data_IF_546402255941
#
_entry.id   IF_546402255941
#
_cell.length_a   1.000
_cell.length_b   1.000
_cell.length_c   1.000
_cell.angle_alpha   90.00
_cell.angle_beta   90.00
_cell.angle_gamma   90.00
#
_symmetry.space_group_name_H-M   'P 1'
#
loop_
_entity.id
_entity.type
_entity.pdbx_description
1 polymer ?
#
# COMPACT_ATOMS: atom_id res chain seq x y z
N UNK A 1 22.70 0.22 1.72
CA UNK A 1 21.75 -0.76 0.38
C UNK A 1 20.78 -1.66 1.06
N UNK A 2 19.68 -1.29 0.97
CA UNK A 2 18.45 -2.04 1.56
C UNK A 2 17.62 -2.99 0.66
N UNK A 3 17.30 -3.87 0.78
CA UNK A 3 15.82 -5.20 -0.15
C UNK A 3 14.46 -4.31 0.34
N UNK A 4 13.76 -4.09 -0.24
CA UNK A 4 12.56 -3.35 -0.23
C UNK A 4 11.61 -4.52 -1.30
N UNK A 5 10.84 -4.59 -0.67
CA UNK A 5 9.91 -5.72 -1.67
C UNK A 5 8.21 -5.15 -1.07
N UNK A 6 7.74 -4.81 -2.61
CA UNK A 6 6.51 -4.16 -2.93
C UNK A 6 5.55 -4.90 -3.37
N UNK A 7 4.43 -5.13 -2.77
CA UNK A 7 2.85 -5.59 -3.48
C UNK A 7 2.73 -4.38 -4.08
N UNK A 8 1.81 -4.62 -5.54
CA UNK A 8 1.17 -3.59 -6.38
C UNK A 8 2.00 -2.55 -6.85
N UNK A 9 3.11 -2.84 -7.39
CA UNK A 9 4.27 -2.04 -7.96
C UNK A 9 4.40 -1.16 -8.79
N UNK A 10 3.89 -1.36 -9.42
CA UNK A 10 3.48 -1.04 -11.02
C UNK A 10 2.56 0.19 -11.31
N UNK A 11 1.96 0.69 -10.78
CA UNK A 11 0.92 1.76 -10.68
C UNK A 11 0.36 2.21 -9.53
N UNK A 12 0.20 3.40 -9.47
CA UNK A 12 -0.10 4.45 -8.28
C UNK A 12 0.77 4.72 -7.23
N UNK A 13 0.11 4.65 -6.20
CA UNK A 13 1.38 4.64 -4.87
C UNK A 13 2.20 3.60 -4.78
N UNK A 14 2.46 2.63 -5.04
CA UNK A 14 3.20 1.19 -5.48
C UNK A 14 4.65 1.66 -6.55
N UNK A 15 4.12 1.84 -7.48
CA UNK A 15 4.78 2.63 -8.68
C UNK A 15 5.80 3.95 -8.05
N UNK A 16 4.70 4.84 -7.00
CA UNK A 16 5.80 5.86 -6.55
C UNK A 16 7.01 5.23 -5.50
N UNK A 17 6.29 4.55 -4.58
CA UNK A 17 7.33 3.53 -3.81
C UNK A 17 8.85 2.80 -4.76
N UNK A 18 8.14 1.96 -5.41
CA UNK A 18 9.39 1.32 -6.37
C UNK A 18 10.67 2.14 -6.79
N UNK A 19 9.88 3.69 -7.58
CA UNK A 19 10.37 4.73 -8.15
C UNK A 19 11.61 5.42 -6.93
N UNK A 20 10.76 5.61 -5.53
CA UNK A 20 11.77 6.67 -4.50
C UNK A 20 12.61 5.56 -3.94
N UNK A 21 12.15 4.57 -3.48
CA UNK A 21 13.24 3.39 -3.20
C UNK A 21 14.51 3.09 -4.07
N UNK A 22 14.17 2.74 -5.30
CA UNK A 22 15.08 2.18 -6.39
C UNK A 22 15.95 3.53 -6.84
N UNK A 23 15.63 5.17 -6.47
CA UNK A 23 16.15 5.91 -6.80
C UNK A 23 17.21 6.15 -5.89
N UNK A 24 17.05 6.14 -4.30
CA UNK A 24 17.82 5.66 -3.32
C UNK A 24 18.74 5.03 -3.20
N UNK A 25 19.37 4.13 -3.90
CA UNK A 25 20.16 3.05 -4.45
C UNK A 25 19.46 2.20 -3.39
N UNK A 26 18.76 1.29 -3.42
CA UNK A 26 18.17 0.46 -2.97
C UNK A 26 17.81 -0.72 -3.66
N UNK A 27 17.91 -2.08 -3.83
CA UNK A 27 17.30 -2.97 -4.46
C UNK A 27 15.94 -3.24 -4.12
N UNK A 28 15.29 -2.80 -5.27
CA UNK A 28 13.46 -3.22 -4.95
C UNK A 28 12.90 -4.48 -5.96
N UNK A 29 12.00 -5.18 -4.96
CA UNK A 29 11.73 -6.47 -5.61
C UNK A 29 10.18 -5.98 -5.81
N UNK A 30 9.25 -5.83 -6.63
CA UNK A 30 7.78 -5.94 -6.31
C UNK A 30 7.44 -7.11 -7.28
N UNK A 31 5.95 -6.89 -7.13
CA UNK A 31 4.76 -7.78 -7.84
C UNK A 31 3.73 -6.89 -8.06
N UNK A 32 3.19 -7.34 -8.98
CA UNK A 32 2.02 -6.71 -9.72
C UNK A 32 0.88 -7.40 -11.07
N UNK A 33 -0.32 -7.50 -11.38
CA UNK A 33 -0.71 -8.41 -11.64
C UNK A 33 -1.04 -8.16 -13.45
N UNK A 34 -0.18 -6.82 -13.70
CA UNK A 34 -0.55 -6.03 -14.38
C UNK A 34 0.82 -6.27 -15.53
N UNK A 35 1.14 -7.55 -16.33
CA UNK A 35 2.59 -7.78 -17.04
C UNK A 35 3.25 -6.44 -17.71
N UNK A 36 1.98 -6.22 -18.47
CA UNK A 36 2.72 -4.68 -19.06
C UNK A 36 3.25 -3.53 -18.29
N UNK A 37 2.74 -3.21 -17.39
CA UNK A 37 3.17 -2.12 -16.35
C UNK A 37 4.32 -2.60 -15.74
N UNK A 38 4.44 -4.03 -15.41
CA UNK A 38 5.59 -4.71 -14.50
C UNK A 38 6.79 -4.54 -15.72
N UNK A 39 6.54 -4.61 -16.74
CA UNK A 39 7.83 -4.75 -17.66
C UNK A 39 8.12 -3.32 -18.15
N UNK A 40 7.40 -2.63 -18.09
CA UNK A 40 7.34 -0.78 -18.09
C UNK A 40 7.85 -0.57 -17.44
N UNK A 41 7.37 -0.30 -16.29
CA UNK A 41 8.48 0.11 -14.70
C UNK A 41 9.66 -0.55 -14.71
N UNK A 42 9.94 -1.83 -15.09
CA UNK A 42 11.27 -2.31 -15.03
C UNK A 42 12.74 -2.02 -15.47
N UNK A 43 11.78 -2.31 -17.25
CA UNK A 43 13.35 -1.33 -18.10
C UNK A 43 13.17 0.04 -17.85
N UNK A 44 12.30 0.38 -17.53
CA UNK A 44 12.17 2.48 -17.34
C UNK A 44 13.60 2.53 -16.53
N UNK A 45 13.09 1.68 -15.02
CA UNK A 45 14.00 1.63 -13.93
C UNK A 45 15.74 1.74 -14.22
N UNK A 46 15.70 0.48 -14.51
CA UNK A 46 16.80 -0.51 -15.27
C UNK A 46 17.57 0.35 -16.12
N UNK A 47 17.31 0.88 -17.06
CA UNK A 47 17.84 1.57 -18.37
C UNK A 47 18.23 2.96 -17.02
N UNK A 48 17.73 3.35 -16.15
CA UNK A 48 17.98 4.68 -15.23
C UNK A 48 19.37 4.07 -14.27
N UNK A 49 20.01 2.61 -14.39
CA UNK A 49 20.80 1.78 -13.68
C UNK A 49 20.39 1.57 -12.25
N UNK A 50 19.14 1.63 -12.21
CA UNK A 50 18.20 1.56 -10.58
C UNK A 50 18.24 -0.19 -10.69
N UNK A 51 18.30 -1.15 -9.74
CA UNK A 51 18.17 -2.36 -8.88
C UNK A 51 16.75 -2.26 -9.04
N UNK A 52 16.41 -2.94 -9.72
CA UNK A 52 14.82 -2.84 -9.73
C UNK A 52 14.49 -4.44 -10.51
N UNK A 53 13.15 -5.48 -9.65
CA UNK A 53 12.83 -6.77 -9.86
C UNK A 53 11.45 -6.50 -10.27
N UNK A 54 10.90 -6.87 -10.94
CA UNK A 54 9.23 -6.91 -11.53
C UNK A 54 9.39 -8.24 -11.64
N UNK A 55 7.81 -8.66 -10.78
CA UNK A 55 7.48 -10.00 -10.84
C UNK A 55 6.17 -10.06 -11.24
N UNK A 56 5.11 -10.81 -12.70
CA UNK A 56 4.18 -10.48 -12.33
C UNK A 56 3.43 -11.74 -12.36
N UNK A 57 2.48 -11.16 -11.40
CA UNK A 57 1.26 -12.08 -10.84
C UNK A 57 0.41 -11.52 -9.49
N UNK A 58 -0.74 -12.25 -9.51
CA UNK A 58 -1.74 -12.33 -9.03
C UNK A 58 -1.59 -12.20 -7.22
N UNK A 59 -1.96 -11.86 -6.75
CA UNK A 59 -1.32 -11.82 -5.34
C UNK A 59 -2.57 -12.84 -4.82
N UNK A 60 -3.68 -12.79 -5.06
CA UNK A 60 -4.81 -13.64 -4.63
C UNK A 60 -4.59 -15.24 -4.59
N UNK A 61 -3.50 -15.21 -5.23
CA UNK A 61 -3.24 -16.72 -5.72
C UNK A 61 -1.78 -17.11 -4.54
N UNK A 62 -1.97 -17.80 -3.52
CA UNK A 62 -1.09 -18.45 -2.96
C UNK A 62 -0.05 -19.05 -3.80
N UNK A 63 -0.05 -19.60 -4.60
CA UNK A 63 1.23 -20.56 -5.40
C UNK A 63 1.59 -18.89 -5.57
N UNK A 64 1.51 -18.43 -6.58
CA UNK A 64 2.06 -16.72 -7.02
C UNK A 64 2.81 -16.33 -6.15
N UNK A 65 2.24 -16.59 -4.82
CA UNK A 65 3.11 -15.72 -3.60
C UNK A 65 4.01 -16.41 -2.91
N UNK A 66 3.87 -17.78 -2.95
CA UNK A 66 5.21 -18.55 -2.65
C UNK A 66 6.40 -18.66 -3.59
N UNK A 67 6.19 -18.41 -4.97
CA UNK A 67 7.14 -18.66 -6.22
C UNK A 67 7.65 -17.09 -6.09
N UNK A 68 6.87 -15.74 -5.82
CA UNK A 68 7.34 -14.94 -5.35
C UNK A 68 8.44 -14.75 -4.66
N UNK A 69 8.07 -15.29 -3.28
CA UNK A 69 8.45 -14.87 -1.82
C UNK A 69 10.09 -16.22 -2.58
N UNK A 70 10.13 -17.14 -3.02
CA UNK A 70 10.77 -18.59 -3.08
C UNK A 70 11.99 -17.52 -4.05
N UNK A 71 11.49 -16.70 -4.83
CA UNK A 71 12.77 -16.18 -5.97
C UNK A 71 13.43 -14.81 -5.26
N UNK A 72 12.54 -13.75 -4.60
CA UNK A 72 13.43 -12.82 -3.30
C UNK A 72 14.27 -13.65 -2.34
N UNK A 73 14.09 -14.91 -1.72
CA UNK A 73 14.54 -15.48 -1.15
C UNK A 73 15.99 -15.89 -1.78
N UNK A 74 15.82 -16.30 -2.42
CA UNK A 74 17.29 -17.33 -3.46
C UNK A 74 18.46 -16.10 -3.97
N UNK A 75 17.29 -14.90 -4.07
CA UNK A 75 18.27 -13.78 -4.89
C UNK A 75 18.77 -12.80 -3.95
N UNK A 76 18.32 -12.96 -2.62
CA UNK A 76 18.75 -11.74 -1.65
C UNK A 76 19.38 -12.51 -0.10
N UNK A 77 20.70 -13.19 -0.60
CA UNK A 77 20.72 -13.64 0.61
C UNK A 77 21.09 -13.43 2.13
N UNK A 78 21.20 -11.73 1.66
CA UNK A 78 21.50 -11.41 2.62
C UNK A 78 20.09 -10.91 3.92
N UNK A 79 19.36 -11.17 3.20
CA UNK A 79 17.57 -10.86 3.38
C UNK A 79 16.89 -9.71 3.07
N UNK A 80 15.88 -9.75 3.54
CA UNK A 80 15.12 -8.44 2.95
C UNK A 80 15.05 -7.06 4.74
N UNK A 81 14.81 -6.11 4.13
CA UNK A 81 14.93 -5.28 4.98
C UNK A 81 13.38 -4.62 5.27
N UNK A 82 12.63 -4.55 4.48
CA UNK A 82 11.35 -4.14 4.75
C UNK A 82 10.20 -4.47 3.51
N UNK A 83 9.04 -5.26 3.92
CA UNK A 83 8.09 -5.42 3.36
C UNK A 83 6.82 -4.53 3.26
N UNK A 84 6.10 -3.79 2.21
CA UNK A 84 5.39 -2.89 1.90
C UNK A 84 4.03 -3.67 1.16
N UNK A 85 3.19 -3.93 1.73
CA UNK A 85 1.70 -4.38 1.33
C UNK A 85 0.46 -3.60 1.03
N UNK A 86 1.13 -3.54 -0.39
CA UNK A 86 0.48 -1.63 -0.88
C UNK A 86 -1.02 -2.19 -1.81
N UNK A 87 -0.77 -3.42 -2.63
CA UNK A 87 -1.53 -3.94 -3.61
C UNK A 87 -3.04 -3.63 -2.95
N UNK A 88 -3.84 -3.40 -3.11
CA UNK A 88 -5.09 -3.64 -2.74
C UNK A 88 -6.57 -3.11 -4.22
N UNK A 89 -7.95 -3.34 -3.92
CA UNK A 89 -8.65 -3.27 -5.12
C UNK A 89 -9.95 -3.39 -4.28
N UNK A 90 -10.71 -2.63 -5.77
CA UNK A 90 -12.34 -2.16 -5.11
C UNK A 90 -12.78 -3.48 -6.32
N UNK A 91 -14.36 -3.99 -5.54
CA UNK A 91 -14.76 -4.82 -6.73
C UNK A 91 -16.67 -4.25 -6.66
N UNK A 92 -16.76 -3.06 -6.08
CA UNK A 92 -18.08 -3.00 -5.66
C UNK A 92 -18.58 -3.18 -4.12
N UNK A 93 -19.83 -3.43 -3.80
CA UNK A 93 -20.57 -3.20 -2.63
C UNK A 93 -22.16 -4.03 -3.15
N UNK A 94 -22.91 -4.07 -1.80
CA UNK A 94 -24.16 -4.38 -1.61
C UNK A 94 -24.84 -3.98 -2.70
N UNK A 95 -25.04 -3.21 -3.38
CA UNK A 95 -25.77 -2.19 -4.35
C UNK A 95 -25.17 -2.11 -5.56
N UNK A 96 -24.00 -2.85 -5.81
CA UNK A 96 -23.86 -3.18 -7.08
C UNK A 96 -23.69 -3.91 -7.55
N UNK A 97 -24.02 -5.06 -6.42
CA UNK A 97 -24.28 -6.49 -6.79
C UNK A 97 -23.07 -7.65 -6.64
N UNK A 98 -21.80 -6.61 -6.47
CA UNK A 98 -20.79 -7.38 -5.76
C UNK A 98 -20.90 -8.87 -5.46
N UNK A 99 -20.60 -9.72 -5.87
CA UNK A 99 -20.48 -11.30 -5.86
C UNK A 99 -20.00 -11.60 -4.42
N UNK A 100 -19.94 -12.74 -3.96
CA UNK A 100 -19.40 -13.23 -2.51
C UNK A 100 -18.05 -13.90 -3.13
N UNK A 101 -18.13 -14.10 -4.10
CA UNK A 101 -16.33 -14.56 -4.88
C UNK A 101 -15.66 -13.29 -4.91
N UNK A 102 -16.41 -12.10 -5.76
CA UNK A 102 -15.64 -10.84 -5.45
C UNK A 102 -15.57 -10.41 -4.39
N UNK A 103 -16.20 -10.65 -3.58
CA UNK A 103 -16.12 -10.13 -1.92
C UNK A 103 -15.02 -11.05 -1.24
N UNK A 104 -14.92 -12.13 -1.81
CA UNK A 104 -13.40 -12.90 -1.20
C UNK A 104 -12.30 -12.67 -1.65
N UNK A 105 -12.23 -12.29 -3.07
CA UNK A 105 -11.28 -12.33 -4.05
C UNK A 105 -10.06 -11.29 -3.46
N UNK A 106 -11.06 -9.90 -2.94
CA UNK A 106 -10.51 -8.26 -2.34
C UNK A 106 -10.27 -8.23 -1.22
N UNK A 107 -10.44 -9.64 -0.40
CA UNK A 107 -10.00 -9.96 1.40
C UNK A 107 -8.63 -11.03 1.10
N UNK A 108 -8.70 -11.40 0.00
CA UNK A 108 -7.56 -12.68 -0.62
C UNK A 108 -6.33 -11.84 -0.75
N UNK A 109 -6.55 -10.20 -1.43
CA UNK A 109 -5.85 -9.26 -2.15
C UNK A 109 -5.65 -8.80 -0.74
N UNK A 110 -6.35 -8.30 -0.31
CA UNK A 110 -5.65 -7.06 0.66
C UNK A 110 -5.98 -7.18 2.15
N UNK A 111 -5.65 -8.93 2.80
CA UNK A 111 -5.50 -9.56 4.23
C UNK A 111 -4.69 -10.40 3.78
N UNK A 112 -5.21 -11.53 3.03
CA UNK A 112 -4.32 -13.03 3.38
C UNK A 112 -3.19 -12.46 2.82
N UNK A 113 -3.43 -12.14 1.65
CA UNK A 113 -1.80 -11.74 0.60
C UNK A 113 -0.47 -11.07 2.17
N UNK A 114 -1.22 -9.94 2.24
CA UNK A 114 -0.47 -9.48 3.32
C UNK A 114 0.46 -10.51 4.72
N UNK A 115 -0.77 -11.03 5.03
CA UNK A 115 -0.63 -12.18 5.90
C UNK A 115 0.46 -12.96 5.62
N UNK A 116 0.30 -13.71 4.34
CA UNK A 116 1.18 -14.95 3.59
C UNK A 116 2.35 -14.73 3.39
N UNK A 117 2.86 -13.28 2.72
CA UNK A 117 3.91 -13.00 2.84
C UNK A 117 4.78 -12.39 3.78
N UNK A 118 4.12 -12.17 5.07
CA UNK A 118 4.81 -11.84 6.50
C UNK A 118 5.11 -13.17 6.91
N UNK A 119 4.37 -14.11 6.89
CA UNK A 119 4.87 -15.46 7.61
C UNK A 119 5.94 -16.16 6.62
N UNK A 120 6.25 -15.69 5.16
CA UNK A 120 7.04 -16.16 4.42
C UNK A 120 8.38 -15.57 4.31
N UNK A 121 8.21 -14.40 5.00
CA UNK A 121 9.55 -13.68 4.58
C UNK A 121 9.81 -13.44 6.18
N UNK A 122 9.04 -14.10 7.23
CA UNK A 122 9.48 -13.94 8.59
C UNK A 122 10.95 -14.22 9.26
N UNK A 123 11.49 -15.33 8.61
CA UNK A 123 12.80 -15.67 8.99
C UNK A 123 13.80 -15.31 7.95
N UNK A 124 13.58 -15.06 7.21
CA UNK A 124 14.10 -13.52 6.00
C UNK A 124 14.69 -12.22 6.52
N UNK A 125 14.14 -11.29 7.27
CA UNK A 125 14.55 -10.08 7.60
C UNK A 125 16.17 -10.11 8.15
N UNK A 126 16.73 -8.87 6.85
CA UNK A 126 17.96 -8.49 7.34
C UNK A 126 18.21 -7.79 8.96
N UNK A 127 18.45 -8.69 9.97
CA UNK A 127 18.00 -7.83 11.49
C UNK A 127 16.31 -7.82 11.97
N UNK A 128 16.60 -7.11 12.21
CA UNK A 128 14.87 -6.87 12.99
C UNK A 128 14.06 -6.07 11.44
N UNK A 129 13.40 -6.49 10.73
CA UNK A 129 12.62 -6.55 9.97
C UNK A 129 11.34 -5.24 9.88
N UNK A 130 11.02 -4.87 9.17
CA UNK A 130 10.04 -3.28 8.92
C UNK A 130 8.99 -3.77 7.68
N UNK A 131 7.47 -3.97 7.88
CA UNK A 131 6.74 -4.24 7.76
C UNK A 131 5.72 -3.27 7.51
N UNK A 132 4.87 -2.88 6.67
CA UNK A 132 4.34 -1.74 6.06
C UNK A 132 3.03 -2.17 5.78
N UNK A 133 1.98 -2.15 6.24
CA UNK A 133 0.48 -2.11 5.48
C UNK A 133 -0.17 -0.98 5.17
N UNK A 134 -0.37 -0.66 3.65
CA UNK A 134 -1.50 0.06 3.59
C UNK A 134 -2.71 -0.56 3.58
N UNK A 135 -3.72 0.11 4.62
CA UNK A 135 -4.97 0.26 4.89
C UNK A 135 -5.43 1.71 4.24
N UNK A 136 -6.39 1.95 4.81
CA UNK A 136 -7.23 3.08 4.49
C UNK A 136 -8.00 4.06 5.74
N UNK A 137 -8.47 5.58 5.12
CA UNK A 137 -9.36 6.21 6.07
C UNK A 137 -10.27 5.19 6.03
N UNK A 138 -10.99 4.45 4.80
CA UNK A 138 -11.71 3.41 4.94
C UNK A 138 -12.20 2.20 5.96
N UNK A 139 -10.57 2.08 6.89
CA UNK A 139 -11.28 1.57 7.75
C UNK A 139 -12.09 2.09 8.85
N UNK A 140 -11.91 3.18 8.61
CA UNK A 140 -12.73 3.67 9.92
C UNK A 140 -14.37 4.81 9.51
N UNK A 141 -14.29 4.83 8.40
CA UNK A 141 -15.18 5.91 7.60
C UNK A 141 -15.62 5.07 6.04
N UNK A 142 -17.03 5.17 5.85
CA UNK A 142 -16.85 4.29 4.29
C UNK A 142 -17.96 5.34 3.65
N UNK A 143 -18.16 5.00 2.15
CA UNK A 143 -19.04 5.51 1.26
C UNK A 143 -20.02 4.30 0.44
N UNK A 144 -21.34 4.74 0.58
CA UNK A 144 -22.00 3.52 0.12
C UNK A 144 -21.53 2.16 -1.09
N UNK A 145 -21.69 1.06 -0.73
CA UNK A 145 -21.20 0.27 -2.23
C UNK A 145 -19.63 -0.11 -1.84
N UNK A 146 -19.16 0.07 -1.04
CA UNK A 146 -17.51 -0.25 -0.75
C UNK A 146 -17.17 -1.44 0.43
N UNK A 147 -18.17 -2.28 0.40
CA UNK A 147 -18.11 -3.26 2.15
C UNK A 147 -17.04 -3.99 2.13
N UNK A 148 -16.70 -4.72 0.41
CA UNK A 148 -15.21 -5.51 0.23
C UNK A 148 -14.29 -4.32 0.81
N UNK A 149 -14.23 -3.72 0.17
CA UNK A 149 -13.03 -2.70 0.40
C UNK A 149 -13.20 -2.33 1.61
N UNK A 150 -13.64 -1.86 2.61
CA UNK A 150 -14.09 -1.41 3.50
C UNK A 150 -13.36 -2.80 4.98
N UNK A 151 -14.06 -3.72 4.47
CA UNK A 151 -13.90 -4.83 4.94
C UNK A 151 -12.22 -5.40 4.62
N UNK A 152 -11.61 -5.39 4.09
CA UNK A 152 -10.41 -5.74 3.91
C UNK A 152 -9.49 -4.64 4.42
N UNK A 153 -9.67 -3.03 4.53
CA UNK A 153 -9.21 -2.57 5.02
C UNK A 153 -8.93 -2.03 6.50
N UNK A 154 -10.40 -2.74 7.15
CA UNK A 154 -10.74 -3.03 8.62
C UNK A 154 -9.45 -3.91 8.60
N UNK A 155 -9.67 -4.62 8.15
CA UNK A 155 -8.92 -6.18 8.40
C UNK A 155 -7.38 -6.51 8.30
N UNK A 156 -6.78 -5.45 7.76
CA UNK A 156 -5.55 -5.29 7.27
C UNK A 156 -4.72 -4.55 8.65
N UNK A 157 -5.31 -3.08 9.05
CA UNK A 157 -5.47 -2.67 9.80
C UNK A 157 -5.47 -3.71 11.39
N UNK A 158 -6.36 -3.97 11.48
CA UNK A 158 -6.57 -5.34 12.60
C UNK A 158 -5.08 -6.83 12.71
N UNK A 159 -4.92 -6.93 11.35
CA UNK A 159 -3.32 -7.45 11.28
C UNK A 159 -2.75 -7.13 11.63
N UNK A 160 -2.30 -6.18 11.44
CA UNK A 160 -1.15 -4.88 11.76
C UNK A 160 -0.69 -5.11 13.26
N UNK A 161 -1.60 -4.47 14.37
CA UNK A 161 -1.43 -4.91 15.38
C UNK A 161 -1.31 -6.59 16.07
N UNK A 162 -2.03 -7.68 15.35
CA UNK A 162 -1.94 -9.14 15.42
C UNK A 162 -0.28 -9.46 15.61
N UNK A 163 -0.26 -8.77 13.77
CA UNK A 163 1.64 -9.15 13.61
C UNK A 163 2.88 -8.47 14.42
N UNK A 164 2.29 -7.17 15.05
CA UNK A 164 3.39 -6.57 15.57
C UNK A 164 3.83 -7.75 16.55
N UNK A 165 2.90 -7.93 17.50
CA UNK A 165 2.80 -8.99 18.82
C UNK A 165 3.67 -10.64 18.43
N UNK A 166 3.09 -10.76 17.38
CA UNK A 166 3.55 -12.23 16.82
C UNK A 166 5.07 -12.09 16.21
N UNK A 167 5.24 -11.50 15.58
CA UNK A 167 6.61 -10.85 14.99
C UNK A 167 7.74 -10.08 16.18
N UNK A 168 7.06 -10.22 17.49
CA UNK A 168 8.21 -9.36 18.15
C UNK A 168 9.59 -10.16 18.09
N UNK A 169 10.63 -8.74 17.99
CA UNK A 169 11.80 -9.00 17.77
C UNK A 169 12.31 -9.26 16.42
N UNK A 170 11.28 -9.96 15.59
CA UNK A 170 11.78 -10.22 14.26
C UNK A 170 11.53 -9.37 13.47
N UNK A 171 10.05 -8.52 13.27
CA UNK A 171 10.09 -7.39 12.61
C UNK A 171 9.18 -6.27 13.49
N UNK A 172 8.98 -5.03 13.00
CA UNK A 172 7.90 -3.87 13.67
C UNK A 172 6.75 -4.24 12.29
N UNK A 173 6.10 -4.15 12.59
CA UNK A 173 4.32 -3.72 11.70
C UNK A 173 3.59 -2.92 12.10
N UNK A 174 3.82 -2.03 10.87
CA UNK A 174 3.00 -0.82 11.10
C UNK A 174 1.82 -0.33 10.16
N UNK A 175 0.87 0.21 9.73
CA UNK A 175 -0.05 0.47 8.83
C UNK A 175 -0.44 2.23 8.78
N UNK A 176 -0.39 2.52 7.47
CA UNK A 176 -0.58 3.91 7.05
C UNK A 176 -2.11 3.83 6.61
N UNK A 177 -3.28 4.89 6.77
CA UNK A 177 -4.19 4.67 6.34
C UNK A 177 -4.23 6.16 5.59
N UNK A 178 -4.28 5.84 4.11
CA UNK A 178 -4.45 7.35 3.57
C UNK A 178 -5.80 7.93 3.34
N UNK A 179 -6.15 9.53 2.63
CA UNK A 179 -7.08 9.48 2.55
C UNK A 179 -7.18 9.75 1.21
N UNK A 180 -7.87 10.47 0.47
CA UNK A 180 -7.78 11.12 -0.85
C UNK A 180 -6.43 11.25 -1.83
N UNK A 181 -5.66 10.37 -2.12
CA UNK A 181 -4.26 10.18 -2.84
C UNK A 181 -4.47 10.30 -4.28
N UNK A 182 -4.24 11.47 -4.88
CA UNK A 182 -4.16 11.27 -6.22
C UNK A 182 -3.11 10.76 -6.91
N UNK A 183 -3.66 9.74 -7.67
CA UNK A 183 -2.44 8.65 -8.07
C UNK A 183 -2.10 8.74 -9.65
N UNK A 184 -2.74 9.46 -10.50
CA UNK A 184 -3.30 9.77 -11.87
C UNK A 184 -2.00 9.85 -12.48
N UNK A 185 -1.07 10.75 -11.99
CA UNK A 185 0.47 10.45 -12.91
C UNK A 185 1.50 9.25 -12.51
N UNK A 186 1.15 8.48 -11.84
CA UNK A 186 1.65 7.10 -11.91
C UNK A 186 0.62 5.82 -12.48
N UNK A 187 -0.11 6.45 -12.99
CA UNK A 187 -1.28 5.56 -14.25
C UNK A 187 -1.07 6.13 -15.57
N UNK A 188 -1.00 7.51 -16.10
CA UNK A 188 -1.20 8.14 -17.22
C UNK A 188 0.33 9.14 -16.71
N UNK A 189 1.55 9.11 -17.82
CA UNK A 189 2.39 10.61 -17.59
C UNK A 189 1.79 11.73 -18.40
N UNK A 190 0.65 12.09 -19.17
CA UNK A 190 -0.08 12.75 -19.45
C UNK A 190 -1.17 13.06 -18.84
N UNK A 191 -1.55 12.89 -17.42
CA UNK A 191 -2.48 13.05 -16.44
C UNK A 191 -2.15 14.07 -16.11
N UNK A 192 -3.19 15.10 -16.23
CA UNK A 192 -3.39 16.79 -15.49
C UNK A 192 -4.21 16.26 -14.28
N UNK A 193 -4.38 17.06 -13.44
CA UNK A 193 -5.22 17.36 -12.07
C UNK A 193 -6.37 17.98 -12.71
N UNK A 194 -7.24 17.93 -12.26
CA UNK A 194 -8.61 18.65 -11.96
C UNK A 194 -9.37 18.41 -10.79
N UNK A 195 -9.25 19.14 -10.32
CA UNK A 195 -9.96 19.15 -8.83
C UNK A 195 -10.15 20.68 -8.62
N UNK A 196 -11.53 20.55 -8.21
CA UNK A 196 -12.34 21.36 -7.64
C UNK A 196 -12.42 22.01 -6.48
N UNK A 197 -13.06 23.46 -6.27
CA UNK A 197 -13.22 23.97 -4.69
C UNK A 197 -13.09 23.20 -3.77
N UNK A 198 -14.59 22.19 -4.05
CA UNK A 198 -14.74 21.75 -2.51
C UNK A 198 -13.68 20.69 -2.98
N UNK A 199 -13.67 19.84 -3.51
CA UNK A 199 -11.92 18.64 -3.19
C UNK A 199 -10.79 19.53 -2.40
N UNK A 200 -10.57 20.52 -3.08
CA UNK A 200 -9.49 20.98 -1.98
C UNK A 200 -9.86 21.37 -0.74
N UNK A 201 -11.05 22.15 -0.15
CA UNK A 201 -11.53 22.59 0.50
C UNK A 201 -11.84 21.18 1.68
N UNK A 202 -12.00 20.02 1.46
CA UNK A 202 -12.49 18.97 2.83
C UNK A 202 -11.26 17.97 2.77
N UNK A 203 -10.49 19.23 2.51
CA UNK A 203 -8.69 18.56 3.52
C UNK A 203 -8.51 20.39 4.09
N UNK A 204 -7.88 20.01 5.37
CA UNK A 204 -7.99 20.88 5.94
C UNK A 204 -6.65 21.35 5.52
N UNK A 205 -5.49 20.60 4.82
CA UNK A 205 -4.24 21.02 4.49
C UNK A 205 -4.22 21.92 3.40
N UNK A 206 -5.35 22.06 2.51
CA UNK A 206 -5.90 22.62 1.67
C UNK A 206 -5.06 22.46 0.23
N UNK A 207 -4.91 20.87 -0.19
CA UNK A 207 -4.61 20.24 -1.09
C UNK A 207 -5.15 18.69 -1.35
N UNK A 208 -5.13 18.33 -2.09
CA UNK A 208 -5.40 16.65 -2.58
C UNK A 208 -4.11 16.49 -1.78
N UNK A 209 -4.11 14.80 -1.32
CA UNK A 209 -2.91 14.11 -0.83
C UNK A 209 -2.20 13.70 -2.73
N UNK A 210 -1.02 13.17 -2.37
CA UNK A 210 0.20 12.90 -3.14
C UNK A 210 0.55 11.75 -3.35
N UNK A 211 1.01 10.57 -4.06
CA UNK A 211 2.05 9.28 -3.62
C UNK A 211 2.99 9.54 -2.76
N UNK A 212 3.32 10.67 -3.13
CA UNK A 212 4.79 11.39 -2.35
C UNK A 212 4.63 11.65 -1.05
N UNK A 213 3.36 11.81 -0.41
CA UNK A 213 3.27 12.23 0.90
C UNK A 213 3.11 10.54 1.78
N UNK A 214 1.98 9.71 1.16
CA UNK A 214 2.77 8.23 1.30
C UNK A 214 4.48 7.67 1.66
N UNK A 215 4.90 8.07 0.78
CA UNK A 215 6.09 7.54 0.66
C UNK A 215 6.92 8.15 1.42
N UNK A 216 6.69 9.24 1.98
CA UNK A 216 7.30 9.78 3.02
C UNK A 216 7.07 9.09 4.78
N UNK A 217 6.22 8.86 4.39
CA UNK A 217 5.37 7.85 5.73
C UNK A 217 5.82 6.51 6.04
N UNK A 218 5.88 5.96 4.49
CA UNK A 218 6.18 4.53 4.57
C UNK A 218 8.14 5.07 4.42
N UNK A 219 9.41 5.06 4.47
CA UNK A 219 10.48 6.24 4.54
C UNK A 219 10.49 5.49 6.08
N UNK A 220 9.52 6.50 6.72
CA UNK A 220 9.71 6.88 8.00
C UNK A 220 9.52 5.27 8.67
N UNK A 221 8.47 4.67 8.56
CA UNK A 221 8.43 3.44 9.10
C UNK A 221 9.44 2.63 9.05
N UNK A 222 10.14 2.42 7.91
CA UNK A 222 11.24 1.71 7.65
C UNK A 222 12.28 2.02 7.64
N UNK A 223 12.68 3.37 8.47
CA UNK A 223 13.87 3.80 9.23
C UNK A 223 13.88 2.90 10.59
N UNK A 224 15.13 2.23 10.88
CA UNK A 224 15.63 1.55 12.44
C UNK A 224 15.13 1.94 13.48
N UNK A 225 15.74 3.94 13.18
CA UNK A 225 15.46 4.47 14.22
C UNK A 225 14.48 4.74 14.82
N UNK A 226 13.68 4.63 14.20
CA UNK A 226 11.60 4.48 14.89
C UNK A 226 11.32 3.50 15.14
N UNK A 227 12.72 2.42 16.02
CA UNK A 227 12.40 1.30 16.87
C UNK A 227 11.34 0.97 17.81
N UNK A 228 10.83 1.96 18.31
CA UNK A 228 10.04 1.54 19.23
C UNK A 228 8.37 2.47 18.87
N UNK A 229 7.99 2.40 17.33
CA UNK A 229 6.73 2.39 16.49
C UNK A 229 6.17 1.06 15.97
N UNK A 230 5.50 0.54 16.58
CA UNK A 230 5.28 -0.90 16.30
C UNK A 230 3.87 -1.13 16.26
N UNK A 231 3.21 -1.61 15.74
CA UNK A 231 1.22 -2.29 16.07
C UNK A 231 0.50 -0.68 15.57
N UNK A 232 0.86 0.39 14.97
CA UNK A 232 0.65 1.39 15.11
C UNK A 232 -0.14 1.90 13.59
N UNK A 233 -1.79 2.27 13.62
CA UNK A 233 -1.69 3.07 12.25
C UNK A 233 -2.49 4.10 12.16
N UNK A 234 -0.96 4.87 10.74
CA UNK A 234 -0.97 6.36 11.20
C UNK A 234 -2.12 6.76 9.68
N UNK A 235 -2.99 7.87 10.09
CA UNK A 235 -3.68 8.18 9.27
C UNK A 235 -2.99 9.50 8.40
N UNK A 236 -2.92 9.32 7.15
CA UNK A 236 -2.34 10.14 6.54
C UNK A 236 -3.74 10.68 5.08
N UNK A 237 -4.01 12.04 5.49
CA UNK A 237 -5.34 12.60 4.60
C UNK A 237 -5.33 13.89 4.74
N UNK A 238 -4.48 14.68 4.98
CA UNK A 238 -4.72 16.41 5.16
C UNK A 238 -5.89 16.72 6.11
N UNK A 239 -5.97 15.75 7.16
CA UNK A 239 -7.20 16.10 7.99
C UNK A 239 -8.56 16.04 7.91
N UNK A 240 -8.86 15.02 6.43
CA UNK A 240 -10.11 15.34 5.89
C UNK A 240 -11.11 14.31 7.26
N UNK A 241 -10.51 13.27 7.54
CA UNK A 241 -11.26 12.32 8.60
C UNK A 241 -11.33 12.89 10.08
N UNK A 242 -11.34 13.82 10.17
CA UNK A 242 -10.73 15.23 11.36
C UNK A 242 -11.74 16.35 11.20
N UNK A 243 -12.16 16.54 9.90
CA UNK A 243 -12.98 17.61 9.76
C UNK A 243 -14.16 17.44 10.15
N UNK A 244 -15.17 18.15 10.80
CA UNK A 244 -16.80 18.05 11.37
C UNK A 244 -17.27 19.10 10.74
N UNK A 245 -18.22 18.73 9.72
CA UNK A 245 -18.98 19.61 8.85
C UNK A 245 -20.83 19.12 9.01
N UNK A 246 -20.80 20.03 9.84
CA UNK A 246 -22.58 20.20 9.59
C UNK A 246 -23.34 20.51 8.41
N UNK A 247 -24.60 20.37 8.05
CA UNK A 247 -25.46 20.63 6.92
C UNK A 247 -25.05 22.23 6.35
N UNK A 248 -24.76 22.21 5.11
CA UNK A 248 -24.76 23.91 5.10
C UNK A 248 -23.59 24.50 5.45
N UNK A 249 -22.28 23.85 5.71
CA UNK A 249 -21.18 24.60 6.12
C UNK A 249 -20.19 23.84 4.68
N UNK A 250 -19.32 24.74 4.86
CA UNK A 250 -18.13 24.64 3.57
C UNK A 250 -18.85 24.19 2.25
N UNK A 251 -19.98 24.69 2.20
CA UNK A 251 -21.07 24.33 0.83
C UNK A 251 -21.53 23.06 0.75
N UNK A 252 -21.05 22.30 1.70
CA UNK A 252 -21.51 20.88 1.98
C UNK A 252 -23.49 20.80 1.77
N UNK A 253 -24.31 19.96 1.09
CA UNK A 253 -25.78 19.98 0.66
C UNK A 253 -25.78 18.65 0.52
N UNK A 254 -26.92 17.93 1.01
CA UNK A 254 -27.48 16.63 0.92
C UNK A 254 -28.80 17.17 0.08
N UNK A 255 -28.46 17.05 -1.55
CA UNK A 255 -29.70 16.95 -2.81
C UNK A 255 -30.35 15.93 -2.31
#
# INVERSE_FOLDING_TARGET
>A
MKTIVITGGAKGIGRCLVEYFASQGNTVYFIDMDADAVATVTEKLCARQMDVHGFTGDIADEQVLQKFAEKVIEETPQGIHSLINNACLMKGGILSGCSYEDFLYVQRVGVAAPYLLSKLFMHHFAGVGSIVNLSSTRAFQSQPDTEAYTAAKGGITALTHALAVSLSGIARVNAIAPGWIDTGKFHDESYVPDYTEGDIMQHPSQRVGEPEDIVRAVEFLCDERNSFINGQCITIDGGMSKLMVYHNDCGWRKE
#
